data_IF_962862221160
#
_entry.id   IF_962862221160
#
_cell.length_a   1.000
_cell.length_b   1.000
_cell.length_c   1.000
_cell.angle_alpha   90.00
_cell.angle_beta   90.00
_cell.angle_gamma   90.00
#
_symmetry.space_group_name_H-M   'P 1'
#
loop_
_entity.id
_entity.type
_entity.pdbx_description
1 polymer ?
#
# COMPACT_ATOMS: atom_id res chain seq x y z
N UNK A 1 2.56 49.70 -12.44
CA UNK A 1 1.71 48.40 -12.73
C UNK A 1 3.55 47.91 -13.19
N UNK A 2 3.26 46.59 -11.94
CA UNK A 2 4.78 45.80 -12.00
C UNK A 2 4.35 44.82 -12.62
N UNK A 3 5.33 45.38 -14.08
CA UNK A 3 5.74 44.00 -14.75
C UNK A 3 6.54 42.82 -14.85
N UNK A 4 5.85 41.99 -14.45
CA UNK A 4 6.56 40.58 -14.52
C UNK A 4 7.73 40.43 -15.16
N UNK A 5 8.77 40.18 -15.00
CA UNK A 5 9.73 40.06 -15.46
C UNK A 5 10.08 38.52 -16.35
N UNK A 6 10.41 37.86 -17.18
CA UNK A 6 9.86 36.69 -18.02
C UNK A 6 10.62 35.60 -17.22
N UNK A 7 11.53 36.16 -16.51
CA UNK A 7 12.04 34.68 -15.95
C UNK A 7 11.58 34.70 -14.28
N UNK A 8 10.58 35.69 -14.31
CA UNK A 8 9.92 35.25 -12.92
C UNK A 8 8.93 34.43 -13.18
N UNK A 9 8.17 34.68 -14.53
CA UNK A 9 7.49 33.70 -14.58
C UNK A 9 7.69 32.17 -14.90
N UNK A 10 8.52 32.21 -15.62
CA UNK A 10 9.57 30.85 -15.41
C UNK A 10 9.59 30.13 -14.10
N UNK A 11 10.45 30.82 -13.25
CA UNK A 11 10.89 30.42 -11.96
C UNK A 11 8.98 30.23 -11.33
N UNK A 12 8.56 30.93 -11.11
CA UNK A 12 7.21 30.73 -11.13
C UNK A 12 6.45 28.88 -11.52
N UNK A 13 6.70 28.93 -12.26
CA UNK A 13 6.13 27.65 -13.44
C UNK A 13 7.03 26.60 -12.72
N UNK A 14 8.46 26.74 -12.72
CA UNK A 14 9.03 25.39 -12.69
C UNK A 14 8.61 25.11 -10.92
N UNK A 15 8.87 26.38 -9.86
CA UNK A 15 8.22 26.31 -8.83
C UNK A 15 7.03 25.40 -8.33
N UNK A 16 5.98 25.84 -9.00
CA UNK A 16 4.73 25.60 -9.30
C UNK A 16 4.63 24.03 -9.71
N UNK A 17 5.83 23.50 -10.75
CA UNK A 17 5.65 22.21 -10.61
C UNK A 17 6.34 21.50 -10.04
N UNK A 18 7.41 21.66 -9.63
CA UNK A 18 8.11 21.13 -8.39
C UNK A 18 7.16 20.83 -7.51
N UNK A 19 6.42 21.90 -7.14
CA UNK A 19 5.60 21.56 -5.70
C UNK A 19 4.58 20.46 -5.90
N UNK A 20 3.70 20.05 -7.11
CA UNK A 20 3.01 19.42 -7.03
C UNK A 20 3.33 18.01 -7.36
N UNK A 21 4.72 17.84 -7.69
CA UNK A 21 5.80 16.47 -8.34
C UNK A 21 5.71 16.47 -6.61
N UNK A 22 6.06 17.03 -6.00
CA UNK A 22 6.78 16.85 -4.28
C UNK A 22 5.63 16.05 -3.73
N UNK A 23 4.49 16.92 -3.66
CA UNK A 23 3.10 16.31 -2.79
C UNK A 23 2.98 15.20 -3.30
N UNK A 24 3.07 14.61 -4.71
CA UNK A 24 1.95 13.75 -5.81
C UNK A 24 3.92 12.47 -5.04
N UNK A 25 4.44 12.80 -5.13
CA UNK A 25 5.37 12.00 -4.41
C UNK A 25 5.90 11.59 -2.96
N UNK A 26 5.15 12.24 -2.60
CA UNK A 26 4.56 12.02 -0.81
C UNK A 26 3.92 11.59 -0.29
N UNK A 27 2.96 11.73 -1.10
CA UNK A 27 1.84 10.75 -1.19
C UNK A 27 2.17 9.48 -1.48
N UNK A 28 2.76 9.17 -2.82
CA UNK A 28 3.02 7.44 -3.26
C UNK A 28 3.72 7.19 -1.90
N UNK A 29 5.05 7.60 -1.50
CA UNK A 29 5.41 7.26 -0.50
C UNK A 29 5.34 6.90 0.86
N UNK A 30 4.18 7.77 1.29
CA UNK A 30 3.27 7.24 2.58
C UNK A 30 2.40 6.04 2.38
N UNK A 31 2.43 5.77 1.10
CA UNK A 31 0.98 4.79 0.77
C UNK A 31 1.95 3.38 0.56
N UNK A 32 2.98 3.66 0.30
CA UNK A 32 3.86 2.55 0.21
C UNK A 32 4.66 1.90 1.42
N UNK A 33 4.81 3.12 2.35
CA UNK A 33 5.15 2.29 3.90
C UNK A 33 3.92 2.14 4.44
N UNK A 34 2.98 1.83 4.29
CA UNK A 34 1.73 1.76 5.38
C UNK A 34 2.04 -0.26 4.94
N UNK A 35 1.90 -0.74 6.23
CA UNK A 35 1.21 -2.42 5.82
C UNK A 35 -0.26 -2.30 5.77
N UNK A 36 0.13 -3.60 4.57
CA UNK A 36 -1.47 -3.57 3.55
C UNK A 36 -1.36 -4.96 3.95
N UNK A 37 -2.54 -5.83 4.93
CA UNK A 37 -2.33 -7.42 4.23
C UNK A 37 -4.31 -7.12 4.64
N UNK A 38 -4.21 -8.21 3.30
CA UNK A 38 -5.85 -9.20 3.25
C UNK A 38 -6.07 -9.93 3.71
N UNK A 39 -6.57 -9.95 4.25
CA UNK A 39 -7.02 -11.92 5.39
C UNK A 39 -8.54 -11.91 4.76
N UNK A 40 -8.60 -13.35 4.31
CA UNK A 40 -9.52 -14.00 3.99
C UNK A 40 -9.96 -15.32 3.92
N UNK A 41 -11.04 -15.51 4.66
CA UNK A 41 -11.45 -17.01 5.14
C UNK A 41 -11.90 -17.66 4.40
N UNK A 42 -11.02 -18.81 3.82
CA UNK A 42 -11.03 -19.94 2.76
C UNK A 42 -11.87 -21.46 2.85
N UNK A 43 -12.77 -21.57 2.24
CA UNK A 43 -13.05 -23.53 2.49
C UNK A 43 -11.32 -24.12 2.07
N UNK A 44 -11.25 -25.00 2.81
CA UNK A 44 -10.07 -26.26 3.02
C UNK A 44 -10.51 -27.47 2.68
N UNK A 45 -9.76 -27.73 1.09
CA UNK A 45 -10.39 -29.08 0.41
C UNK A 45 -9.38 -29.98 1.38
N UNK A 46 -9.45 -31.04 2.54
CA UNK A 46 -7.98 -31.75 2.59
C UNK A 46 -7.85 -32.61 1.16
N UNK A 47 -6.48 -32.77 1.22
CA UNK A 47 -5.67 -34.36 0.39
C UNK A 47 -4.90 -34.21 0.82
N UNK A 48 -4.84 -35.85 0.28
CA UNK A 48 -4.05 -36.41 1.34
C UNK A 48 -3.87 -36.97 2.83
N UNK A 49 -2.97 -37.57 3.72
CA UNK A 49 -3.43 -37.49 5.20
C UNK A 49 -3.76 -36.28 5.92
N UNK A 50 -4.12 -35.18 5.40
CA UNK A 50 -4.97 -34.49 6.12
C UNK A 50 -6.06 -34.68 6.52
N UNK A 51 -6.05 -34.22 8.14
CA UNK A 51 -7.50 -34.59 8.75
C UNK A 51 -8.27 -34.00 7.98
N UNK A 52 -9.63 -34.77 7.53
CA UNK A 52 -10.82 -33.88 6.88
C UNK A 52 -11.52 -33.47 7.46
N UNK A 53 -11.50 -33.12 9.49
CA UNK A 53 -12.24 -32.34 9.91
C UNK A 53 -11.59 -30.63 9.61
N UNK A 54 -10.82 -30.20 9.00
CA UNK A 54 -10.30 -28.98 8.93
C UNK A 54 -11.02 -28.50 7.67
N UNK A 55 -11.75 -28.11 7.60
CA UNK A 55 -12.67 -27.19 6.60
C UNK A 55 -12.78 -25.95 6.62
N UNK A 56 -11.56 -24.90 6.82
CA UNK A 56 -11.69 -23.62 6.93
C UNK A 56 -9.89 -23.44 6.76
N UNK A 57 -9.43 -22.39 6.22
CA UNK A 57 -7.84 -21.94 6.00
C UNK A 57 -8.31 -20.70 5.79
N UNK A 58 -7.32 -19.44 6.19
CA UNK A 58 -7.31 -18.18 6.54
C UNK A 58 -6.08 -18.11 5.91
N UNK A 59 -6.37 -17.18 4.35
CA UNK A 59 -5.58 -16.70 3.22
C UNK A 59 -4.87 -15.32 3.81
N UNK A 60 -3.35 -15.29 3.87
CA UNK A 60 -2.67 -14.20 4.46
C UNK A 60 -2.25 -13.59 2.96
N UNK A 61 -2.43 -12.55 2.74
CA UNK A 61 -1.70 -12.07 1.59
C UNK A 61 -0.99 -10.60 1.74
N UNK A 62 0.48 -10.40 1.35
CA UNK A 62 0.91 -8.86 1.79
C UNK A 62 0.52 -8.30 0.52
N UNK A 63 0.55 -7.22 0.79
CA UNK A 63 -0.04 -6.00 -0.42
C UNK A 63 1.05 -5.08 0.13
N UNK A 64 1.48 -4.95 0.63
CA UNK A 64 2.82 -3.86 1.06
C UNK A 64 4.19 -4.57 -0.20
N UNK A 65 5.18 -3.46 -0.11
CA UNK A 65 6.43 -3.48 -0.93
C UNK A 65 7.70 -4.35 -0.05
N UNK A 66 6.96 -4.46 1.00
CA UNK A 66 8.02 -5.29 2.17
C UNK A 66 7.70 -6.27 3.16
N UNK A 67 8.60 -7.25 2.96
CA UNK A 67 7.92 -8.23 3.65
C UNK A 67 7.91 -7.77 4.99
N UNK A 68 6.79 -8.78 5.73
CA UNK A 68 6.55 -8.75 6.93
C UNK A 68 6.10 -10.28 7.49
N UNK A 69 6.57 -10.01 8.66
CA UNK A 69 6.54 -11.55 9.71
C UNK A 69 5.41 -11.14 10.48
N UNK A 70 4.41 -11.88 10.40
CA UNK A 70 3.09 -12.64 10.93
C UNK A 70 3.48 -13.63 12.42
N UNK A 71 3.19 -13.00 12.81
CA UNK A 71 2.84 -13.65 14.35
C UNK A 71 1.85 -14.65 14.91
N UNK A 72 0.61 -14.47 14.85
CA UNK A 72 -0.83 -14.92 14.96
C UNK A 72 -1.83 -14.61 13.75
N UNK A 73 -2.41 -15.62 13.42
CA UNK A 73 -3.59 -15.56 12.76
C UNK A 73 -4.68 -16.17 13.43
N UNK A 74 -5.77 -15.46 13.44
CA UNK A 74 -7.30 -16.22 14.05
C UNK A 74 -8.15 -15.19 13.47
N UNK A 75 -9.66 -16.00 14.03
CA UNK A 75 -10.62 -15.26 13.74
C UNK A 75 -11.08 -14.73 15.03
N UNK A 76 -11.59 -13.52 14.83
CA UNK A 76 -12.34 -12.80 16.32
C UNK A 76 -13.71 -13.71 16.01
N UNK A 77 -13.74 -14.37 17.17
CA UNK A 77 -14.97 -15.39 17.71
C UNK A 77 -15.58 -14.60 18.84
#
# INVERSE_FOLDING_TARGET
MTEVSFFQAITLAVAAVGAVLGIINTWHTIDKNQVKLKVVPKHAIPYGAMDHRLRMCIEVTNLSSFPITIEEVGVFL
#
